data_IF_866076841402
#
_entry.id   IF_866076841402
#
_cell.length_a   1.000
_cell.length_b   1.000
_cell.length_c   1.000
_cell.angle_alpha   90.00
_cell.angle_beta   90.00
_cell.angle_gamma   90.00
#
_symmetry.space_group_name_H-M   'P 1'
#
loop_
_entity.id
_entity.type
_entity.pdbx_description
1 polymer ?
#
# COMPACT_ATOMS: atom_id res chain seq x y z
N UNK A 1 5.40 -5.83 -17.53
CA UNK A 1 4.92 -6.85 -16.88
C UNK A 1 5.71 -7.04 -15.56
N UNK A 2 5.63 -6.27 -14.64
CA UNK A 2 6.47 -6.67 -13.36
C UNK A 2 5.23 -6.28 -12.08
N UNK A 3 5.98 -7.11 -11.15
CA UNK A 3 4.74 -7.13 -9.92
C UNK A 3 4.99 -5.97 -9.17
N UNK A 4 3.86 -5.06 -9.03
CA UNK A 4 3.79 -3.81 -7.92
C UNK A 4 2.47 -3.97 -7.16
N UNK A 5 2.98 -3.23 -6.22
CA UNK A 5 1.95 -3.46 -5.37
C UNK A 5 2.35 -1.60 -4.54
N UNK A 6 1.15 -0.67 -4.40
CA UNK A 6 2.39 0.64 -3.37
C UNK A 6 1.75 0.16 -2.17
N UNK A 7 3.22 0.82 -1.36
CA UNK A 7 3.36 0.62 -0.19
C UNK A 7 3.38 -1.00 0.14
N UNK A 8 3.45 -1.62 -0.64
CA UNK A 8 2.86 -3.53 -0.63
C UNK A 8 1.98 -3.84 -0.10
N UNK A 9 0.34 -2.94 -0.05
CA UNK A 9 -0.78 -3.18 -0.16
C UNK A 9 -1.90 -3.34 -0.84
N UNK A 10 -1.76 -2.31 -1.80
CA UNK A 10 -2.54 -1.88 -2.56
C UNK A 10 -2.08 -1.95 -4.00
N UNK A 11 -2.77 -1.96 -5.34
CA UNK A 11 -2.90 -2.21 -6.51
C UNK A 11 -3.91 -0.94 -7.36
N UNK A 12 -3.23 -0.09 -8.38
CA UNK A 12 -4.07 0.60 -9.35
C UNK A 12 -5.45 -0.29 -10.02
N UNK A 13 -6.75 -0.02 -10.07
CA UNK A 13 -8.01 -0.70 -10.61
C UNK A 13 -8.65 -1.74 -9.96
N UNK A 14 -8.44 -1.82 -8.61
CA UNK A 14 -8.91 -2.67 -7.98
C UNK A 14 -9.08 -2.19 -6.59
N UNK A 15 -10.30 -0.62 -6.34
CA UNK A 15 -10.66 -0.39 -5.36
C UNK A 15 -11.26 -0.66 -4.19
N UNK A 16 -11.11 -0.34 -3.08
CA UNK A 16 -11.37 -0.98 -1.98
C UNK A 16 -10.30 -2.67 -1.47
N UNK A 17 -9.46 -2.74 -2.30
CA UNK A 17 -8.78 -4.03 -1.96
C UNK A 17 -7.10 -3.86 -0.98
N UNK A 18 -6.92 -4.17 0.04
CA UNK A 18 -5.76 -4.19 0.37
C UNK A 18 -5.47 -5.87 0.72
N UNK A 19 -3.76 -5.75 0.56
CA UNK A 19 -3.27 -6.97 -0.07
C UNK A 19 -1.88 -6.96 1.04
N UNK A 20 -1.92 -7.86 2.03
CA UNK A 20 -0.75 -8.00 2.92
C UNK A 20 0.55 -8.75 2.10
N UNK A 21 0.17 -10.05 1.57
CA UNK A 21 0.69 -10.98 0.98
C UNK A 21 1.08 -10.20 -1.06
N UNK A 22 1.82 -9.35 -0.65
CA UNK A 22 2.16 -8.41 -1.88
C UNK A 22 3.71 -8.06 -2.44
N UNK A 23 4.39 -7.91 -3.57
CA UNK A 23 5.28 -6.89 -3.53
C UNK A 23 5.83 -6.13 -2.95
N UNK A 24 7.03 -5.58 -2.02
CA UNK A 24 7.51 -4.36 -1.50
C UNK A 24 6.57 -4.48 0.03
N UNK A 25 5.88 -5.91 0.25
CA UNK A 25 5.14 -5.52 1.39
C UNK A 25 5.90 -5.56 2.56
N UNK A 26 7.44 -6.70 2.93
CA UNK A 26 7.98 -7.24 4.10
C UNK A 26 8.62 -5.52 4.55
N UNK A 27 8.56 -5.24 6.06
CA UNK A 27 9.39 -4.12 6.48
C UNK A 27 10.16 -4.48 7.37
N UNK A 28 10.91 -4.24 7.84
CA UNK A 28 11.70 -4.36 9.01
C UNK A 28 12.48 -5.84 9.32
N UNK A 29 12.58 -6.32 10.15
CA UNK A 29 13.88 -7.98 11.04
C UNK A 29 12.45 -8.74 11.33
N UNK A 30 11.50 -8.35 11.22
CA UNK A 30 10.31 -9.26 12.01
C UNK A 30 8.74 -8.93 11.13
N UNK A 31 8.51 -10.19 11.21
CA UNK A 31 7.00 -10.20 10.69
C UNK A 31 6.21 -9.22 11.31
N UNK A 32 6.23 -9.57 12.58
CA UNK A 32 5.23 -8.39 13.94
C UNK A 32 5.69 -7.12 13.26
N UNK A 33 7.01 -6.57 13.10
CA UNK A 33 7.08 -5.15 12.52
C UNK A 33 6.31 -4.96 11.43
N UNK A 34 6.24 -5.88 10.34
CA UNK A 34 5.83 -5.81 8.99
C UNK A 34 4.08 -5.40 9.13
N UNK A 35 3.77 -6.12 10.25
CA UNK A 35 2.03 -6.40 10.66
C UNK A 35 1.81 -4.98 11.03
N UNK A 36 2.69 -4.47 12.06
CA UNK A 36 2.38 -3.42 13.01
C UNK A 36 2.16 -1.97 11.96
N UNK A 37 3.16 -1.95 11.27
CA UNK A 37 3.56 -1.14 10.24
C UNK A 37 2.41 -0.97 9.11
N UNK A 38 2.05 -1.94 8.75
CA UNK A 38 0.40 -2.49 7.72
C UNK A 38 -0.56 -1.85 8.72
N UNK A 39 -0.86 -1.87 9.93
CA UNK A 39 -2.13 -1.16 10.84
C UNK A 39 -1.83 -0.02 11.00
N UNK A 40 -0.67 0.75 11.05
CA UNK A 40 -0.84 1.99 11.05
C UNK A 40 -1.37 2.96 9.79
N UNK A 41 -0.68 2.18 8.48
CA UNK A 41 -0.81 2.59 7.16
C UNK A 41 -3.15 2.87 7.20
N UNK A 42 -3.35 1.26 7.37
CA UNK A 42 -4.75 1.26 7.47
C UNK A 42 -5.67 2.00 8.62
N UNK A 43 -4.66 2.27 9.59
CA UNK A 43 -5.54 3.22 10.77
C UNK A 43 -5.47 4.76 9.92
N UNK A 44 -4.26 5.40 9.10
CA UNK A 44 -4.48 6.63 8.46
C UNK A 44 -5.74 6.34 7.25
N UNK A 45 -5.80 5.66 6.78
CA UNK A 45 -6.71 5.62 5.69
C UNK A 45 -7.72 5.60 6.08
N UNK A 46 -7.96 4.68 6.79
CA UNK A 46 -9.68 4.41 7.02
C UNK A 46 -10.26 5.55 7.71
N UNK A 47 -9.11 6.19 8.84
CA UNK A 47 -9.74 7.61 9.47
C UNK A 47 -9.52 8.59 8.37
N UNK A 48 -8.62 8.97 7.08
CA UNK A 48 -9.51 9.46 6.31
C UNK A 48 -10.77 9.44 5.44
N UNK A 49 -10.81 7.91 5.68
CA UNK A 49 -12.37 7.78 4.25
C UNK A 49 -13.57 7.94 5.58
N UNK A 50 -13.43 7.83 6.90
CA UNK A 50 -14.02 8.56 7.41
C UNK A 50 -14.46 9.72 7.80
N UNK A 51 -13.42 10.76 8.22
CA UNK A 51 -13.60 12.07 7.74
C UNK A 51 -14.15 12.76 6.54
N UNK A 52 -13.39 12.06 5.36
CA UNK A 52 -14.54 12.68 3.95
C UNK A 52 -15.40 12.27 3.80
N UNK A 53 -16.22 11.04 4.64
CA UNK A 53 -17.24 10.46 4.20
C UNK A 53 -17.14 9.72 3.11
N UNK A 54 -16.17 9.30 2.70
CA UNK A 54 -15.99 8.42 1.45
C UNK A 54 -16.47 6.89 1.68
N UNK A 55 -16.49 6.33 0.59
CA UNK A 55 -16.96 4.84 0.58
C UNK A 55 -15.60 4.22 -0.24
N UNK A 56 -14.97 4.44 -1.08
CA UNK A 56 -13.91 4.03 -1.90
C UNK A 56 -12.69 5.25 -1.94
N UNK A 57 -11.31 3.70 -1.80
CA UNK A 57 -10.01 4.30 -1.75
C UNK A 57 -9.49 3.42 -2.77
N UNK A 58 -8.80 4.52 -3.49
CA UNK A 58 -7.94 3.35 -4.79
C UNK A 58 -6.35 4.26 -5.01
N UNK A 59 -5.01 3.68 -5.00
CA UNK A 59 -3.96 4.53 -5.41
C UNK A 59 -3.90 4.38 -6.50
N UNK A 60 -3.95 5.98 -7.10
CA UNK A 60 -3.52 6.40 -8.29
C UNK A 60 -2.05 5.56 -9.61
N UNK A 61 -2.29 5.31 -10.81
CA UNK A 61 -1.40 5.16 -11.15
C UNK A 61 -0.06 5.29 -11.28
N UNK A 62 -0.28 7.03 -11.08
CA UNK A 62 0.98 7.74 -11.24
C UNK A 62 1.61 7.28 -9.71
N UNK A 63 0.97 7.55 -8.33
CA UNK A 63 1.78 7.20 -7.52
C UNK A 63 2.17 5.58 -7.07
N UNK A 64 1.43 4.68 -7.69
CA UNK A 64 2.07 3.74 -7.76
C UNK A 64 3.27 3.66 -8.90
N UNK A 65 3.41 3.84 -9.95
CA UNK A 65 4.88 3.83 -10.82
C UNK A 65 5.56 4.82 -10.25
N UNK A 66 5.61 5.70 -9.35
CA UNK A 66 6.61 6.74 -9.04
C UNK A 66 6.82 5.73 -7.72
N UNK A 67 6.14 4.82 -6.95
CA UNK A 67 6.65 4.19 -5.91
C UNK A 67 7.71 2.69 -6.26
N UNK A 68 7.00 1.97 -7.70
CA UNK A 68 7.83 1.16 -8.29
C UNK A 68 9.25 1.70 -8.78
N UNK A 69 9.23 2.96 -9.28
CA UNK A 69 10.63 3.31 -9.79
C UNK A 69 11.66 3.51 -8.37
N UNK A 70 11.27 4.35 -7.13
CA UNK A 70 11.92 4.24 -5.94
C UNK A 70 12.18 2.65 -5.37
N UNK A 71 11.88 1.93 -5.44
CA UNK A 71 11.73 0.72 -5.06
C UNK A 71 12.51 -0.11 -6.26
N UNK A 72 12.80 0.03 -7.16
CA UNK A 72 13.86 -0.64 -8.21
C UNK A 72 14.93 0.01 -8.35
N UNK A 73 15.70 1.47 -7.35
CA UNK A 73 16.94 2.41 -7.25
C UNK A 73 17.28 1.40 -5.86
N UNK A 74 16.26 1.12 -4.80
CA UNK A 74 16.58 0.85 -3.44
C UNK A 74 17.58 -1.09 -3.78
N UNK A 75 16.98 -1.60 -4.89
CA UNK A 75 17.25 -3.00 -4.83
C UNK A 75 17.94 -3.95 -5.66
#
# INVERSE_FOLDING_TARGET
>A
NKFQAYEGLTVPLFPNLITQASPYAWVGMSWFDTVEYQMRHMKRLFGELQRRGAGTFEVTEEANARFLGQMETLL
#
